data_IF_288929466491
#
_entry.id   IF_288929466491
#
_cell.length_a   1.000
_cell.length_b   1.000
_cell.length_c   1.000
_cell.angle_alpha   90.00
_cell.angle_beta   90.00
_cell.angle_gamma   90.00
#
_symmetry.space_group_name_H-M   'P 1'
#
loop_
_entity.id
_entity.type
_entity.pdbx_description
1 polymer ?
#
# COMPACT_ATOMS: atom_id res chain seq x y z
N UNK A 1 -17.51 4.21 2.97
CA UNK A 1 -16.27 4.75 4.02
C UNK A 1 -15.73 5.53 3.68
N UNK A 2 -15.07 6.57 4.45
CA UNK A 2 -14.04 7.43 4.81
C UNK A 2 -14.67 8.28 3.70
N UNK A 3 -16.18 8.91 3.56
CA UNK A 3 -17.10 9.73 2.90
C UNK A 3 -16.75 11.20 3.41
N UNK A 4 -16.78 11.27 4.72
CA UNK A 4 -16.78 12.66 5.17
C UNK A 4 -15.42 13.68 5.00
N UNK A 5 -16.03 14.82 4.58
CA UNK A 5 -14.57 15.33 4.83
C UNK A 5 -13.68 15.11 5.63
N UNK A 6 -13.52 15.08 6.79
CA UNK A 6 -12.99 14.73 7.47
C UNK A 6 -12.19 13.35 7.58
N UNK A 7 -12.56 12.23 6.58
CA UNK A 7 -12.23 11.16 6.67
C UNK A 7 -11.68 11.22 4.97
N UNK A 8 -12.41 11.67 4.45
CA UNK A 8 -11.66 11.79 2.73
C UNK A 8 -10.56 11.90 2.28
N UNK A 9 -9.42 12.34 3.22
CA UNK A 9 -7.94 12.49 2.87
C UNK A 9 -7.10 11.06 3.18
N UNK A 10 -7.78 10.62 3.97
CA UNK A 10 -7.22 8.66 4.59
C UNK A 10 -8.16 8.10 3.17
N UNK A 11 -9.29 8.15 3.05
CA UNK A 11 -9.95 7.87 1.80
C UNK A 11 -9.38 7.66 0.14
N UNK A 12 -8.91 8.63 0.09
CA UNK A 12 -7.84 8.77 -1.33
C UNK A 12 -6.34 7.99 -0.86
N UNK A 13 -5.79 8.29 -0.04
CA UNK A 13 -4.94 7.27 0.06
C UNK A 13 -4.83 5.97 0.04
N UNK A 14 -6.37 5.32 0.66
CA UNK A 14 -6.57 3.76 0.22
C UNK A 14 -6.72 3.77 -0.56
N UNK A 15 -7.88 4.50 -1.77
CA UNK A 15 -7.96 4.35 -3.13
C UNK A 15 -6.13 4.35 -3.73
N UNK A 16 -5.90 5.26 -3.42
CA UNK A 16 -4.22 5.24 -4.23
C UNK A 16 -3.30 3.87 -3.91
N UNK A 17 -3.61 3.30 -3.04
CA UNK A 17 -3.22 1.79 -2.45
C UNK A 17 -3.94 0.67 -2.84
N UNK A 18 -5.36 0.79 -2.93
CA UNK A 18 -5.95 -0.01 -3.95
C UNK A 18 -5.57 -0.26 -5.34
N UNK A 19 -5.51 1.04 -5.60
CA UNK A 19 -5.12 1.23 -7.28
C UNK A 19 -3.61 0.31 -8.01
N UNK A 20 -2.71 0.96 -6.90
CA UNK A 20 -1.20 0.23 -6.91
C UNK A 20 -1.76 -1.01 -7.01
N UNK A 21 -2.43 -1.99 -6.18
CA UNK A 21 -2.48 -3.05 -6.31
C UNK A 21 -2.95 -4.20 -7.48
N UNK A 22 -4.17 -3.06 -8.01
CA UNK A 22 -4.93 -3.58 -9.45
C UNK A 22 -3.71 -3.48 -10.60
N UNK A 23 -2.81 -2.38 -10.60
CA UNK A 23 -1.49 -2.06 -11.11
C UNK A 23 -0.81 -3.18 -11.19
N UNK A 24 -0.46 -3.82 -10.02
CA UNK A 24 0.58 -4.51 -10.15
C UNK A 24 0.00 -6.08 -10.80
N UNK A 25 -1.49 -6.32 -10.80
CA UNK A 25 -2.15 -6.87 -10.65
C UNK A 25 -1.98 -7.13 -12.53
N UNK A 26 -2.36 -6.10 -13.17
CA UNK A 26 -1.94 -5.72 -14.73
C UNK A 26 -0.76 -6.39 -15.20
N UNK A 27 0.10 -6.22 -14.31
CA UNK A 27 2.10 -6.37 -15.13
C UNK A 27 2.00 -7.92 -15.09
N UNK A 28 1.17 -8.45 -14.09
CA UNK A 28 1.07 -10.24 -14.17
C UNK A 28 -0.04 -10.56 -14.84
N UNK A 29 -0.82 -10.06 -15.21
CA UNK A 29 -1.82 -11.01 -15.60
C UNK A 29 -1.96 -11.08 -17.39
N UNK A 30 -0.96 -9.86 -18.21
CA UNK A 30 -1.35 -9.87 -19.54
C UNK A 30 -0.56 -10.95 -20.50
N UNK A 31 -0.11 -12.34 -19.56
CA UNK A 31 0.13 -13.82 -19.97
C UNK A 31 0.74 -14.95 -19.01
N UNK A 32 0.99 -14.61 -17.89
CA UNK A 32 1.23 -15.59 -16.78
C UNK A 32 0.28 -17.02 -15.92
N UNK A 33 -1.04 -16.58 -16.40
CA UNK A 33 -2.00 -17.22 -15.88
C UNK A 33 -3.36 -17.86 -16.44
N UNK A 34 -2.91 -17.78 -17.98
CA UNK A 34 -3.86 -19.00 -18.36
C UNK A 34 -3.60 -20.63 -17.61
N UNK A 35 -4.91 -21.05 -16.67
CA UNK A 35 -4.64 -21.41 -15.65
C UNK A 35 -5.05 -23.13 -16.77
N UNK A 36 -4.04 -23.64 -17.30
CA UNK A 36 -3.76 -24.72 -18.27
C UNK A 36 -2.38 -24.91 -18.60
N UNK A 37 -2.27 -25.82 -16.95
CA UNK A 37 -1.51 -27.06 -16.89
C UNK A 37 0.12 -26.88 -17.25
N UNK A 38 0.64 -25.66 -17.39
CA UNK A 38 2.41 -25.61 -17.90
C UNK A 38 2.76 -25.07 -17.06
N UNK A 39 3.45 -25.89 -16.54
CA UNK A 39 4.58 -25.74 -15.23
C UNK A 39 6.09 -25.57 -16.01
N UNK A 40 6.36 -25.84 -16.72
CA UNK A 40 7.24 -25.93 -17.89
C UNK A 40 7.89 -23.95 -18.20
N UNK A 41 6.99 -23.40 -18.43
CA UNK A 41 7.23 -21.91 -18.54
C UNK A 41 6.95 -20.66 -17.75
N UNK A 42 7.15 -20.98 -17.03
CA UNK A 42 7.43 -19.89 -15.76
C UNK A 42 7.91 -18.76 -16.01
N UNK A 43 9.49 -19.83 -16.37
CA UNK A 43 10.80 -18.42 -16.38
C UNK A 43 10.60 -17.68 -17.07
N UNK A 44 9.96 -17.77 -18.96
CA UNK A 44 9.61 -17.30 -19.78
C UNK A 44 8.65 -16.19 -19.87
N UNK A 45 7.08 -16.70 -19.36
CA UNK A 45 5.86 -15.72 -18.45
C UNK A 45 6.65 -14.46 -17.49
N UNK A 46 7.84 -14.86 -16.58
CA UNK A 46 8.35 -13.68 -15.87
C UNK A 46 9.06 -12.99 -16.50
N UNK A 47 9.61 -13.45 -17.90
CA UNK A 47 10.48 -12.58 -18.93
C UNK A 47 9.67 -11.43 -19.65
N UNK A 48 7.88 -11.47 -19.56
CA UNK A 48 6.98 -10.65 -19.87
C UNK A 48 7.15 -9.43 -19.06
N UNK A 49 7.08 -9.96 -17.57
CA UNK A 49 6.78 -8.68 -16.48
C UNK A 49 7.89 -7.43 -16.82
N UNK A 50 7.08 -6.37 -17.07
CA UNK A 50 7.80 -5.04 -17.56
C UNK A 50 8.47 -4.70 -15.95
N UNK A 51 9.71 -4.61 -15.34
CA UNK A 51 10.26 -4.33 -14.21
C UNK A 51 9.99 -2.44 -13.91
N UNK A 52 10.05 -1.91 -14.75
CA UNK A 52 10.30 -0.76 -14.78
C UNK A 52 8.29 -0.28 -14.23
N UNK A 53 7.69 -1.15 -14.20
CA UNK A 53 6.41 -0.61 -14.26
C UNK A 53 6.48 -1.28 -12.69
N UNK A 54 6.70 -2.33 -12.36
CA UNK A 54 6.48 -2.73 -11.25
C UNK A 54 7.29 -2.00 -10.21
N UNK A 55 8.73 -1.46 -10.29
CA UNK A 55 9.48 -0.76 -9.23
C UNK A 55 8.48 0.62 -9.17
N UNK A 56 7.81 1.36 -10.51
CA UNK A 56 7.31 2.31 -10.20
C UNK A 56 5.22 2.14 -9.24
N UNK A 57 5.54 0.81 -9.47
CA UNK A 57 3.68 0.96 -8.79
C UNK A 57 4.69 0.66 -7.36
N UNK A 58 5.39 -0.09 -6.97
CA UNK A 58 6.10 -0.05 -5.83
C UNK A 58 6.59 1.18 -4.89
N UNK A 59 7.11 1.83 -6.10
CA UNK A 59 7.56 3.79 -4.73
C UNK A 59 6.33 4.24 -4.60
N UNK A 60 5.60 4.13 -5.73
CA UNK A 60 3.93 4.69 -5.86
C UNK A 60 3.15 4.51 -4.35
N UNK A 61 3.27 2.98 -4.59
CA UNK A 61 2.59 2.26 -2.84
C UNK A 61 3.45 2.27 -1.77
N UNK A 62 4.90 2.42 -1.61
CA UNK A 62 5.36 3.10 -0.53
C UNK A 62 5.27 4.03 -0.12
N UNK A 63 4.88 5.41 -0.99
CA UNK A 63 4.87 6.84 -0.86
C UNK A 63 3.24 6.93 0.06
N UNK A 64 2.09 5.86 -0.65
CA UNK A 64 0.76 6.21 -0.39
C UNK A 64 0.90 5.50 1.33
N UNK A 65 1.50 4.26 1.41
CA UNK A 65 1.97 3.43 3.08
C UNK A 65 2.35 5.21 4.06
N UNK A 66 3.63 5.60 3.84
CA UNK A 66 4.27 6.64 4.39
C UNK A 66 3.33 7.67 4.40
N UNK A 67 2.08 8.36 3.35
CA UNK A 67 1.14 9.27 3.49
C UNK A 67 0.15 8.71 4.62
N UNK A 68 -0.38 7.38 4.47
CA UNK A 68 -1.16 6.72 5.49
C UNK A 68 -0.74 6.78 6.90
N UNK A 69 0.42 6.81 7.41
CA UNK A 69 1.28 6.44 8.68
C UNK A 69 1.19 8.05 9.04
N UNK A 70 1.73 8.98 8.45
CA UNK A 70 1.24 10.51 8.85
C UNK A 70 0.26 11.02 9.27
N UNK A 71 -1.15 10.50 8.28
CA UNK A 71 -2.42 10.50 8.89
C UNK A 71 -2.69 9.99 10.22
N UNK A 72 -1.97 8.62 10.74
CA UNK A 72 -1.91 8.42 12.07
C UNK A 72 -1.10 9.00 12.76
N UNK A 73 -0.45 9.07 12.47
CA UNK A 73 0.73 9.78 13.53
C UNK A 73 0.10 11.22 13.76
N UNK A 74 -0.45 11.95 13.45
CA UNK A 74 -0.99 13.26 13.58
C UNK A 74 -2.85 13.46 13.82
N UNK A 75 -3.27 12.20 13.80
CA UNK A 75 -4.33 12.12 14.46
C UNK A 75 -4.79 12.39 15.95
N UNK A 76 -5.39 13.22 16.53
CA UNK A 76 -5.73 12.88 18.25
C UNK A 76 -6.31 11.79 18.39
N UNK A 77 -5.23 10.52 19.03
CA UNK A 77 -5.74 9.78 20.13
C UNK A 77 -7.20 9.58 21.10
N UNK A 78 -7.43 10.65 20.64
CA UNK A 78 -8.69 10.63 22.01
C UNK A 78 -9.88 11.42 21.82
N UNK A 79 -9.61 11.77 20.54
CA UNK A 79 -11.03 12.30 19.57
C UNK A 79 -11.86 11.88 18.21
N UNK A 80 -11.14 11.00 18.22
CA UNK A 80 -11.99 10.29 16.66
C UNK A 80 -12.31 8.80 16.76
N UNK A 81 -13.16 8.78 17.83
CA UNK A 81 -13.93 7.12 17.67
C UNK A 81 -14.42 6.52 16.27
N UNK A 82 -14.38 7.57 14.96
CA UNK A 82 -14.57 6.33 13.74
C UNK A 82 -13.47 6.27 13.58
N UNK A 83 -12.04 6.40 13.58
CA UNK A 83 -10.90 6.13 12.58
C UNK A 83 -9.94 5.48 14.10
N UNK A 84 -10.01 5.62 15.06
CA UNK A 84 -9.54 4.89 16.19
C UNK A 84 -9.23 3.19 15.77
N UNK A 85 -10.41 2.22 15.63
CA UNK A 85 -10.17 0.92 15.40
C UNK A 85 -9.96 1.07 13.77
N UNK A 86 -9.94 1.98 13.52
CA UNK A 86 -9.25 1.64 11.37
C UNK A 86 -7.49 1.46 11.97
N UNK A 87 -7.13 2.37 13.10
CA UNK A 87 -6.16 2.56 13.24
C UNK A 87 -5.00 1.48 14.00
N UNK A 88 -6.01 0.63 14.90
CA UNK A 88 -5.91 -0.47 15.58
C UNK A 88 -5.58 -1.91 14.77
N UNK A 89 -6.45 -1.70 13.61
CA UNK A 89 -5.95 -2.69 12.74
C UNK A 89 -5.25 -2.30 11.50
N UNK A 90 -4.75 -0.94 11.63
CA UNK A 90 -3.28 -1.26 9.93
C UNK A 90 -2.40 -0.95 11.72
N UNK A 91 -2.16 -0.87 12.88
CA UNK A 91 -1.12 -1.19 13.67
C UNK A 91 -0.78 -2.21 14.12
N UNK A 92 -1.65 -3.14 13.11
CA UNK A 92 -1.59 -4.79 14.18
C UNK A 92 -0.71 -5.35 14.24
N UNK A 93 0.10 -5.79 15.09
CA UNK A 93 1.08 -6.25 15.81
C UNK A 93 2.72 -5.16 16.22
N UNK A 94 1.92 -4.15 16.28
CA UNK A 94 3.05 -2.93 16.64
C UNK A 94 3.75 -2.69 15.38
N UNK A 95 3.57 -2.62 14.06
CA UNK A 95 4.19 -2.43 12.76
C UNK A 95 4.58 -1.03 13.21
N UNK A 96 4.34 0.07 13.58
CA UNK A 96 4.34 1.47 13.40
C UNK A 96 5.27 1.61 14.81
N UNK A 97 4.80 0.73 15.65
CA UNK A 97 5.12 1.20 17.64
C UNK A 97 6.94 1.69 17.61
N UNK A 98 7.50 0.95 16.89
CA UNK A 98 8.89 1.28 16.77
C UNK A 98 9.34 2.74 15.72
N UNK A 99 8.54 3.24 14.98
CA UNK A 99 8.73 4.12 13.82
C UNK A 99 8.54 5.97 14.86
N UNK A 100 8.01 5.57 15.90
CA UNK A 100 7.94 6.97 17.18
C UNK A 100 9.02 7.21 17.87
N UNK A 101 10.16 6.40 17.72
CA UNK A 101 11.59 6.72 18.49
C UNK A 101 12.90 7.58 17.44
N UNK A 102 11.78 7.57 15.78
CA UNK A 102 13.40 8.25 15.36
C UNK A 102 12.54 8.98 14.24
N UNK A 103 12.95 10.01 14.84
CA UNK A 103 13.23 11.52 14.25
C UNK A 103 14.18 11.20 13.80
N UNK A 104 14.97 10.10 12.87
CA UNK A 104 16.33 9.75 12.04
C UNK A 104 15.93 10.18 10.82
N UNK A 105 16.61 11.56 10.31
CA UNK A 105 16.96 11.34 9.21
C UNK A 105 16.80 10.93 7.73
N UNK A 106 16.17 11.81 6.74
CA UNK A 106 16.39 11.50 5.31
C UNK A 106 17.86 10.96 5.28
N UNK A 107 18.35 9.90 4.14
CA UNK A 107 19.64 9.45 4.09
C UNK A 107 19.42 9.34 2.19
N UNK A 108 20.51 10.25 1.84
CA UNK A 108 20.18 10.16 0.62
C UNK A 108 20.19 8.83 -0.78
#
# INVERSE_FOLDING_TARGET
CFLSDETKAVGSIIESILQCALDFRSCISLGAWDIGNDRGDLLGKLSTINISQVLSIKQKFDRSLNELHICYVKEPKHLNFGLTRFWEYLNYNGYYSHVNNGMGYCAV
#
